data_IF_686609791860
#
_entry.id   IF_686609791860
#
_cell.length_a   1.000
_cell.length_b   1.000
_cell.length_c   1.000
_cell.angle_alpha   90.00
_cell.angle_beta   90.00
_cell.angle_gamma   90.00
#
_symmetry.space_group_name_H-M   'P 1'
#
loop_
_entity.id
_entity.type
_entity.pdbx_description
1 polymer ?
#
# COMPACT_ATOMS: atom_id res chain seq x y z
N UNK A 1 -13.07 29.22 -37.56
CA UNK A 1 -11.82 28.76 -36.45
C UNK A 1 -10.37 28.03 -36.83
N UNK A 2 -10.29 27.42 -37.90
CA UNK A 2 -9.24 26.16 -38.07
C UNK A 2 -8.21 27.18 -38.62
N UNK A 3 -8.18 28.49 -39.29
CA UNK A 3 -7.11 29.50 -39.33
C UNK A 3 -6.48 29.66 -38.18
N UNK A 4 -7.32 29.73 -37.00
CA UNK A 4 -6.74 30.60 -36.07
C UNK A 4 -5.25 29.57 -34.88
N UNK A 5 -6.16 27.83 -34.82
CA UNK A 5 -5.75 26.98 -34.50
C UNK A 5 -4.27 26.79 -34.76
N UNK A 6 -3.99 26.31 -36.49
CA UNK A 6 -3.14 26.90 -37.40
C UNK A 6 -1.82 27.48 -37.07
N UNK A 7 -2.57 29.01 -37.09
CA UNK A 7 -1.26 30.53 -36.40
C UNK A 7 -0.52 30.24 -35.06
N UNK A 8 -1.31 29.36 -34.29
CA UNK A 8 -1.09 28.84 -32.95
C UNK A 8 0.12 27.71 -32.80
N UNK A 9 -0.48 26.80 -33.65
CA UNK A 9 0.90 25.41 -34.00
C UNK A 9 1.92 25.88 -34.43
N UNK A 10 2.12 27.04 -35.53
CA UNK A 10 3.46 27.51 -36.16
C UNK A 10 4.26 28.09 -35.01
N UNK A 11 3.16 29.36 -34.16
CA UNK A 11 3.63 30.14 -33.16
C UNK A 11 4.86 29.46 -32.10
N UNK A 12 3.90 28.08 -31.86
CA UNK A 12 4.94 27.05 -30.68
C UNK A 12 5.76 26.34 -31.58
N UNK A 13 5.80 25.75 -32.65
CA UNK A 13 6.75 24.93 -33.58
C UNK A 13 7.95 25.87 -33.60
N UNK A 14 7.72 27.40 -33.88
CA UNK A 14 9.29 28.16 -34.36
C UNK A 14 9.57 29.34 -32.98
N UNK A 15 8.85 29.25 -31.58
CA UNK A 15 9.35 29.39 -30.22
C UNK A 15 9.05 28.04 -29.46
N UNK A 16 9.73 27.32 -29.32
CA UNK A 16 9.61 26.61 -28.16
C UNK A 16 9.92 26.93 -27.09
N UNK A 17 8.93 27.04 -26.31
CA UNK A 17 8.88 27.93 -24.92
C UNK A 17 8.58 26.27 -24.19
N UNK A 18 9.74 25.98 -23.18
CA UNK A 18 9.84 24.84 -22.07
C UNK A 18 8.15 24.41 -21.86
N UNK A 19 7.65 23.12 -22.30
CA UNK A 19 6.55 22.54 -22.07
C UNK A 19 6.29 21.59 -22.08
N UNK A 20 5.71 21.02 -20.81
CA UNK A 20 5.55 19.29 -20.75
C UNK A 20 5.26 18.70 -21.51
N UNK A 21 6.02 17.30 -22.01
CA UNK A 21 5.82 16.73 -23.08
C UNK A 21 4.51 15.72 -23.32
N UNK A 22 3.53 15.84 -22.45
CA UNK A 22 1.67 15.84 -22.74
C UNK A 22 1.51 16.84 -23.62
N UNK A 23 2.10 18.40 -23.40
CA UNK A 23 1.41 19.24 -24.66
C UNK A 23 2.03 19.37 -25.70
N UNK A 24 3.47 18.80 -25.82
CA UNK A 24 3.78 18.97 -26.79
C UNK A 24 3.65 17.64 -28.11
N UNK A 25 3.21 16.23 -27.04
CA UNK A 25 2.57 15.04 -27.70
C UNK A 25 1.02 15.33 -28.23
N UNK A 26 -0.19 16.46 -27.90
CA UNK A 26 -1.10 17.13 -27.83
C UNK A 26 -1.11 18.03 -29.23
N UNK A 27 0.19 18.52 -29.16
CA UNK A 27 0.65 19.83 -30.64
C UNK A 27 0.58 18.74 -32.08
N UNK A 28 1.60 17.54 -31.32
CA UNK A 28 1.99 16.79 -32.68
C UNK A 28 0.64 16.22 -33.06
N UNK A 29 0.12 15.65 -32.03
CA UNK A 29 -1.07 15.22 -32.68
C UNK A 29 -2.28 16.08 -33.63
N UNK A 30 -2.15 17.03 -33.39
CA UNK A 30 -3.03 18.61 -34.08
C UNK A 30 -2.40 18.68 -35.55
N UNK A 31 -1.01 18.25 -35.34
CA UNK A 31 -0.20 18.50 -36.63
C UNK A 31 -0.15 17.79 -37.49
N UNK A 32 -0.73 16.54 -37.14
CA UNK A 32 -0.76 14.90 -38.08
C UNK A 32 -2.23 15.14 -38.20
N UNK A 33 -3.23 15.96 -38.00
CA UNK A 33 -4.64 16.00 -38.64
C UNK A 33 -4.29 17.10 -39.43
N UNK A 34 -3.64 18.01 -39.49
CA UNK A 34 -3.10 18.99 -40.50
C UNK A 34 -2.75 18.60 -41.53
N UNK A 35 -1.54 17.85 -41.39
CA UNK A 35 -0.88 16.82 -42.55
C UNK A 35 -1.71 16.10 -43.41
N UNK A 36 -2.82 15.07 -42.46
CA UNK A 36 -4.24 14.62 -42.95
C UNK A 36 -4.75 15.47 -44.46
N UNK A 37 -5.24 16.59 -43.17
CA UNK A 37 -5.68 17.72 -43.93
C UNK A 37 -5.10 18.36 -45.46
N UNK A 38 -3.97 18.47 -45.24
CA UNK A 38 -3.23 18.93 -46.55
C UNK A 38 -2.73 18.06 -47.73
N UNK A 39 -2.78 16.76 -47.02
CA UNK A 39 -2.90 15.64 -48.16
C UNK A 39 -3.73 15.66 -49.21
N UNK A 40 -5.24 15.42 -48.53
CA UNK A 40 -6.95 15.53 -49.11
C UNK A 40 -6.59 16.93 -50.00
N UNK A 41 -6.33 17.72 -49.20
CA UNK A 41 -6.41 18.93 -49.81
C UNK A 41 -5.31 19.29 -51.77
N UNK A 42 -4.70 18.84 -51.07
CA UNK A 42 -3.82 18.46 -52.49
C UNK A 42 -4.29 17.90 -53.79
N UNK A 43 -4.75 16.15 -52.94
CA UNK A 43 -5.28 15.25 -53.59
C UNK A 43 -6.82 15.79 -54.75
N UNK A 44 -7.48 16.49 -54.07
CA UNK A 44 -8.29 17.21 -54.43
C UNK A 44 -8.31 18.51 -55.32
N UNK A 45 -7.39 19.38 -54.89
CA UNK A 45 -6.78 20.30 -55.94
C UNK A 45 -5.90 19.57 -57.44
N UNK A 46 -5.64 18.65 -57.19
CA UNK A 46 -4.96 17.59 -58.11
C UNK A 46 -6.22 17.43 -59.22
N UNK A 47 -6.73 16.81 -58.24
CA UNK A 47 -8.33 16.15 -59.20
C UNK A 47 -9.34 17.35 -59.68
N UNK A 48 -9.24 18.49 -59.30
CA UNK A 48 -9.88 19.78 -59.90
C UNK A 48 -9.12 19.93 -61.00
N UNK A 49 -7.82 20.05 -60.98
CA UNK A 49 -7.16 20.72 -61.98
C UNK A 49 -7.27 20.06 -62.98
N UNK A 50 -7.33 18.73 -63.14
CA UNK A 50 -7.05 17.62 -64.34
C UNK A 50 -8.38 17.68 -64.98
N UNK A 51 -9.82 17.56 -64.13
CA UNK A 51 -10.91 17.95 -64.67
C UNK A 51 -11.44 18.98 -65.56
N UNK A 52 -10.82 20.26 -65.06
CA UNK A 52 -10.13 21.45 -65.70
C UNK A 52 -9.53 21.59 -67.29
N UNK A 53 -8.47 20.17 -67.43
CA UNK A 53 -7.42 20.95 -68.48
C UNK A 53 -8.08 21.04 -70.47
N UNK A 54 -9.57 19.94 -69.75
CA UNK A 54 -10.58 19.92 -71.40
C UNK A 54 -11.48 20.79 -71.59
N UNK A 55 -11.70 21.43 -70.26
CA UNK A 55 -13.27 21.86 -70.12
C UNK A 55 -12.99 23.74 -69.83
N UNK A 56 -12.05 23.91 -68.91
CA UNK A 56 -11.71 25.57 -68.31
C UNK A 56 -11.42 26.12 -70.01
N UNK A 57 -11.63 27.58 -69.33
CA UNK A 57 -10.73 28.63 -69.95
C UNK A 57 -9.42 29.01 -69.10
N UNK A 58 -8.42 29.43 -70.21
CA UNK A 58 -6.88 29.57 -69.87
C UNK A 58 -7.12 30.07 -68.31
N UNK A 59 -7.83 31.56 -68.29
CA UNK A 59 -8.25 32.16 -66.81
C UNK A 59 -8.00 31.02 -65.50
N UNK A 60 -9.12 30.75 -66.00
CA UNK A 60 -9.67 29.18 -65.17
C UNK A 60 -8.47 28.37 -64.30
N UNK A 61 -8.02 27.71 -65.75
CA UNK A 61 -6.62 26.73 -65.78
C UNK A 61 -5.50 27.72 -64.63
N UNK A 62 -5.34 28.80 -64.88
CA UNK A 62 -4.36 29.63 -63.64
C UNK A 62 -4.55 28.99 -62.68
N UNK A 63 -5.91 29.70 -62.34
CA UNK A 63 -6.83 29.81 -60.88
C UNK A 63 -6.33 27.94 -60.47
N UNK A 64 -6.96 27.39 -61.09
CA UNK A 64 -6.54 25.65 -60.33
C UNK A 64 -5.26 25.51 -60.63
N UNK A 65 -4.51 25.53 -60.99
CA UNK A 65 -2.68 25.57 -60.96
C UNK A 65 -2.43 26.28 -59.73
N UNK A 66 -2.79 27.82 -59.70
CA UNK A 66 -2.29 28.37 -58.19
C UNK A 66 -3.00 27.89 -57.07
N UNK A 67 -4.30 27.22 -57.27
CA UNK A 67 -4.74 26.53 -55.99
C UNK A 67 -4.20 25.32 -55.63
N UNK A 68 -3.56 24.57 -56.68
CA UNK A 68 -2.67 23.31 -56.69
C UNK A 68 -0.93 23.87 -55.81
N UNK A 69 -0.54 24.28 -56.21
CA UNK A 69 0.49 25.68 -55.80
C UNK A 69 0.57 25.58 -54.14
N UNK A 70 -0.41 26.19 -54.27
CA UNK A 70 -1.30 26.83 -52.65
C UNK A 70 -1.17 25.44 -52.02
N UNK A 71 -1.64 24.68 -52.46
CA UNK A 71 -1.77 23.21 -51.30
C UNK A 71 -0.77 22.55 -51.40
N UNK A 72 0.24 22.35 -52.43
CA UNK A 72 0.82 21.75 -51.69
C UNK A 72 2.35 22.37 -50.73
N UNK A 73 2.48 24.02 -50.66
CA UNK A 73 2.90 24.74 -50.39
C UNK A 73 2.32 24.64 -48.78
N UNK A 74 1.22 24.31 -48.30
CA UNK A 74 0.63 24.00 -47.09
C UNK A 74 1.08 22.14 -46.61
N UNK A 75 0.72 21.53 -47.84
CA UNK A 75 1.28 20.18 -47.34
C UNK A 75 2.76 20.49 -46.73
N UNK A 76 3.73 20.90 -47.70
CA UNK A 76 5.03 21.33 -47.18
C UNK A 76 5.41 21.65 -45.69
N UNK A 77 3.99 22.76 -45.27
CA UNK A 77 4.20 23.18 -44.04
C UNK A 77 3.89 22.57 -42.97
N UNK A 78 2.61 21.74 -43.60
CA UNK A 78 2.42 20.27 -42.56
C UNK A 78 3.53 19.32 -41.85
N UNK A 79 4.12 18.67 -42.93
CA UNK A 79 5.50 18.22 -43.15
C UNK A 79 6.70 18.69 -41.96
N UNK A 80 6.57 20.19 -42.32
CA UNK A 80 7.56 21.14 -41.28
C UNK A 80 7.46 21.04 -39.91
N UNK A 81 5.95 20.96 -39.95
CA UNK A 81 5.56 21.26 -38.27
C UNK A 81 5.20 20.01 -37.81
N UNK A 82 5.25 18.66 -38.05
CA UNK A 82 5.40 17.60 -37.56
C UNK A 82 6.77 17.09 -37.46
N UNK A 83 7.85 17.66 -38.32
CA UNK A 83 8.86 17.52 -37.76
C UNK A 83 9.68 18.50 -36.89
N UNK A 84 8.91 19.59 -36.54
CA UNK A 84 9.09 20.11 -35.49
C UNK A 84 8.74 19.61 -33.66
N UNK A 85 7.75 19.43 -33.88
CA UNK A 85 7.24 18.81 -32.64
C UNK A 85 7.72 17.25 -32.37
N UNK A 86 8.08 16.31 -33.35
CA UNK A 86 9.10 15.27 -33.07
C UNK A 86 10.10 15.35 -32.46
N UNK A 87 11.54 16.84 -32.86
CA UNK A 87 12.57 16.97 -32.59
C UNK A 87 12.32 17.60 -31.03
N UNK A 88 11.10 18.28 -30.87
CA UNK A 88 11.13 19.09 -29.54
C UNK A 88 10.51 17.45 -28.78
N UNK A 89 9.92 16.83 -28.97
CA UNK A 89 9.20 15.62 -27.98
C UNK A 89 10.78 14.62 -27.50
N UNK A 90 11.41 14.20 -28.28
CA UNK A 90 12.49 13.87 -28.10
C UNK A 90 13.22 14.56 -27.00
N UNK A 91 13.49 16.19 -27.14
CA UNK A 91 14.12 17.17 -26.14
C UNK A 91 14.17 17.24 -24.96
N UNK A 92 12.63 17.17 -25.22
CA UNK A 92 11.75 16.37 -23.73
C UNK A 92 11.49 15.25 -22.70
N UNK A 93 11.50 14.62 -23.83
CA UNK A 93 12.12 13.10 -23.15
C UNK A 93 13.25 12.84 -22.30
N UNK A 94 14.33 13.95 -23.19
CA UNK A 94 15.82 13.42 -22.88
C UNK A 94 16.50 14.12 -21.44
N UNK A 95 14.76 15.99 -21.45
CA UNK A 95 15.34 17.28 -20.02
C UNK A 95 14.29 16.19 -18.94
N UNK A 96 13.31 16.01 -19.18
CA UNK A 96 12.71 14.91 -18.15
C UNK A 96 13.95 13.96 -17.35
N UNK A 97 14.55 12.98 -18.57
CA UNK A 97 15.06 11.73 -18.30
C UNK A 97 16.49 12.53 -17.47
N UNK A 98 17.09 13.17 -17.64
CA UNK A 98 18.30 14.02 -16.97
C UNK A 98 17.62 14.71 -15.72
N UNK A 99 16.70 15.67 -15.26
CA UNK A 99 15.83 16.22 -14.07
C UNK A 99 15.66 14.82 -13.29
N UNK A 100 15.47 13.31 -13.77
CA UNK A 100 15.08 12.43 -12.87
C UNK A 100 16.05 11.90 -12.27
N UNK A 101 17.05 11.68 -13.22
CA UNK A 101 18.85 11.06 -12.69
C UNK A 101 19.25 12.30 -11.50
N UNK A 102 19.24 13.49 -12.25
CA UNK A 102 19.58 14.29 -10.67
C UNK A 102 18.85 14.31 -9.69
N UNK A 103 17.63 13.96 -9.92
CA UNK A 103 17.12 13.64 -8.43
C UNK A 103 17.38 12.58 -7.44
N UNK A 104 17.49 11.71 -8.41
CA UNK A 104 18.44 10.14 -7.66
C UNK A 104 19.58 10.45 -7.10
N UNK A 105 20.55 10.99 -8.09
CA UNK A 105 21.61 11.38 -7.65
C UNK A 105 21.53 12.67 -6.34
N UNK A 106 20.98 13.56 -6.17
CA UNK A 106 20.97 14.43 -5.04
C UNK A 106 20.01 13.73 -3.60
N UNK A 107 19.37 13.07 -3.84
CA UNK A 107 18.72 11.48 -2.93
C UNK A 107 19.95 10.88 -2.11
N UNK A 108 20.86 10.60 -3.20
CA UNK A 108 21.48 9.36 -2.75
C UNK A 108 22.67 10.32 -2.10
N UNK A 109 23.33 11.54 -2.55
CA UNK A 109 24.35 12.60 -1.90
C UNK A 109 23.43 12.81 -0.64
N UNK A 110 22.70 13.05 -0.40
CA UNK A 110 22.08 13.49 0.25
C UNK A 110 21.75 12.14 1.59
N UNK A 111 21.38 11.47 1.60
CA UNK A 111 21.11 10.23 2.13
C UNK A 111 22.69 9.68 2.66
N UNK A 112 23.53 9.69 1.61
CA UNK A 112 24.85 9.34 2.17
C UNK A 112 25.81 10.95 2.98
N UNK A 113 25.95 11.87 2.89
CA UNK A 113 25.94 12.78 3.64
C UNK A 113 25.16 12.92 5.15
N UNK A 114 24.04 12.15 5.31
CA UNK A 114 22.82 12.31 6.95
C UNK A 114 24.03 10.84 7.19
N UNK A 115 24.11 9.50 6.55
CA UNK A 115 25.07 8.81 7.42
C UNK A 115 26.15 9.17 7.71
N UNK A 116 26.90 9.66 7.18
CA UNK A 116 28.15 9.92 7.16
C UNK A 116 28.39 10.84 8.64
N UNK A 117 27.78 12.08 9.11
CA UNK A 117 27.18 12.27 9.88
C UNK A 117 26.95 12.12 11.18
N UNK A 118 26.15 10.91 10.93
CA UNK A 118 25.60 10.15 11.93
C UNK A 118 26.35 9.49 12.68
N UNK A 119 27.05 8.89 11.33
CA UNK A 119 28.69 8.01 11.85
C UNK A 119 29.86 8.58 12.86
N UNK A 120 29.61 9.73 11.92
CA UNK A 120 31.31 10.36 12.81
C UNK A 120 30.17 11.11 14.13
N UNK A 121 29.04 11.47 14.51
CA UNK A 121 28.57 11.89 15.36
C UNK A 121 28.65 10.90 16.84
N UNK A 122 27.77 9.41 16.04
CA UNK A 122 27.45 8.84 17.05
C UNK A 122 28.56 7.56 17.72
N UNK A 123 29.21 7.22 16.50
CA UNK A 123 29.27 5.91 16.01
C UNK A 123 30.65 5.77 17.00
N UNK A 124 31.55 6.48 17.73
CA UNK A 124 32.84 6.43 18.85
C UNK A 124 32.07 6.15 20.09
N UNK A 125 31.43 6.73 20.43
CA UNK A 125 30.57 7.01 21.68
C UNK A 125 29.85 5.45 22.12
N UNK A 126 28.60 4.91 20.78
CA UNK A 126 28.64 3.56 20.87
C UNK A 126 29.66 2.52 20.97
N UNK A 127 30.58 2.48 20.05
CA UNK A 127 31.84 1.48 20.11
C UNK A 127 32.05 1.55 21.55
N UNK A 128 32.73 2.59 21.95
CA UNK A 128 33.28 3.01 23.31
C UNK A 128 32.61 2.32 24.51
N UNK A 129 30.75 2.50 24.78
CA UNK A 129 30.19 1.63 25.05
C UNK A 129 29.92 -0.18 25.40
N UNK A 130 29.66 -0.10 23.63
CA UNK A 130 29.96 -1.59 23.46
C UNK A 130 31.11 -2.46 23.96
N UNK A 131 32.50 -1.58 23.83
CA UNK A 131 33.85 -2.41 24.51
C UNK A 131 33.74 -2.45 25.79
N UNK A 132 32.83 -1.21 26.84
CA UNK A 132 32.93 -1.54 28.11
C UNK A 132 31.87 -2.82 28.75
N UNK A 133 31.09 -2.44 28.26
CA UNK A 133 29.74 -3.66 27.99
C UNK A 133 30.64 -5.24 27.85
N UNK A 134 31.07 -5.43 26.93
CA UNK A 134 31.68 -6.51 26.69
C UNK A 134 33.08 -6.57 27.84
N UNK A 135 33.89 -5.75 28.10
CA UNK A 135 34.94 -6.40 29.01
C UNK A 135 34.38 -6.31 30.33
N UNK A 136 33.38 -5.85 30.80
CA UNK A 136 32.41 -5.85 32.29
C UNK A 136 32.13 -7.39 31.95
N UNK A 137 31.55 -7.87 31.08
CA UNK A 137 30.85 -9.11 30.70
C UNK A 137 32.24 -10.10 31.10
N UNK A 138 33.11 -9.81 30.10
CA UNK A 138 34.62 -10.88 30.04
C UNK A 138 35.11 -11.06 31.80
N UNK A 139 35.22 -9.74 31.91
CA UNK A 139 35.49 -9.79 33.52
C UNK A 139 34.81 -11.00 34.83
N UNK A 140 33.22 -10.49 34.42
CA UNK A 140 32.12 -11.42 35.60
C UNK A 140 32.06 -12.78 34.90
N UNK A 141 32.71 -13.16 33.65
CA UNK A 141 33.01 -14.93 33.31
C UNK A 141 33.69 -15.36 33.95
N UNK A 142 34.92 -15.05 33.67
CA UNK A 142 36.08 -15.43 34.61
C UNK A 142 36.10 -15.29 35.80
N UNK A 143 35.26 -14.51 36.68
CA UNK A 143 34.81 -14.41 38.39
C UNK A 143 34.07 -15.38 38.46
N UNK A 144 33.11 -15.49 37.46
CA UNK A 144 32.13 -16.43 37.99
C UNK A 144 32.38 -17.76 37.90
N UNK A 145 33.60 -18.54 36.99
CA UNK A 145 33.81 -19.59 36.41
C UNK A 145 34.96 -19.99 37.40
N UNK A 146 35.75 -19.05 38.27
CA UNK A 146 36.91 -19.05 38.93
C UNK A 146 36.06 -19.49 40.76
N UNK A 147 34.69 -18.29 40.75
CA UNK A 147 33.72 -18.56 41.89
C UNK A 147 32.97 -20.37 41.91
N UNK A 148 32.61 -20.53 40.83
CA UNK A 148 31.96 -21.84 40.80
C UNK A 148 33.01 -23.30 41.28
N UNK A 149 34.06 -22.70 40.67
CA UNK A 149 35.48 -23.99 40.57
C UNK A 149 35.84 -24.19 41.95
N UNK A 150 35.67 -23.07 42.97
CA UNK A 150 36.04 -22.93 44.56
C UNK A 150 34.88 -23.55 44.93
N UNK A 151 33.68 -23.03 45.06
CA UNK A 151 32.53 -23.83 45.11
C UNK A 151 32.16 -24.99 45.19
N UNK A 152 32.71 -26.02 44.24
CA UNK A 152 33.01 -27.11 43.83
C UNK A 152 33.71 -27.94 44.72
N UNK A 153 35.05 -26.98 44.83
CA UNK A 153 36.17 -27.88 45.46
C UNK A 153 36.14 -27.91 46.90
N UNK A 154 34.90 -26.61 47.27
CA UNK A 154 34.58 -27.24 49.05
C UNK A 154 33.11 -27.63 49.11
N UNK A 155 32.31 -28.26 48.14
CA UNK A 155 31.46 -29.36 48.35
C UNK A 155 30.19 -28.62 48.68
N UNK A 156 30.07 -27.06 48.08
CA UNK A 156 28.87 -26.43 48.20
C UNK A 156 27.93 -26.79 47.05
N UNK A 157 26.80 -27.06 47.28
CA UNK A 157 26.08 -27.33 45.83
C UNK A 157 24.99 -26.82 44.99
N UNK A 158 25.75 -25.34 45.72
CA UNK A 158 24.62 -24.86 44.81
C UNK A 158 25.57 -23.95 43.84
N UNK A 159 25.49 -23.92 42.38
CA UNK A 159 26.16 -23.17 41.67
C UNK A 159 25.93 -21.36 41.39
N UNK A 160 26.63 -20.55 41.04
CA UNK A 160 26.16 -19.50 40.38
C UNK A 160 25.77 -19.26 38.98
N UNK A 161 24.97 -18.62 39.01
CA UNK A 161 23.82 -18.81 37.72
C UNK A 161 25.11 -18.21 36.20
N UNK A 162 24.49 -18.46 35.35
CA UNK A 162 25.63 -17.85 33.94
C UNK A 162 25.28 -16.25 33.84
N UNK A 163 26.42 -15.45 33.66
CA UNK A 163 26.55 -13.86 33.74
C UNK A 163 25.57 -13.34 32.99
N UNK A 164 24.82 -13.48 31.99
CA UNK A 164 23.41 -13.13 31.38
C UNK A 164 22.40 -13.61 32.08
N UNK A 165 22.18 -14.77 32.63
CA UNK A 165 20.95 -15.41 32.93
C UNK A 165 20.09 -13.95 33.96
N UNK A 166 20.34 -12.82 34.42
CA UNK A 166 19.67 -11.46 34.31
C UNK A 166 18.67 -11.25 33.20
N UNK A 167 19.36 -11.17 32.22
CA UNK A 167 18.44 -10.59 30.85
C UNK A 167 17.81 -11.77 30.47
N UNK A 168 17.37 -13.27 30.85
CA UNK A 168 16.22 -14.14 31.06
C UNK A 168 15.20 -13.34 31.84
N UNK A 169 13.70 -13.77 30.36
CA UNK A 169 12.34 -13.25 31.46
C UNK A 169 11.51 -14.34 31.62
N UNK A 170 11.47 -14.38 32.74
CA UNK A 170 10.61 -15.36 33.30
C UNK A 170 9.25 -15.66 32.79
N UNK A 171 8.71 -16.41 32.11
CA UNK A 171 7.18 -16.54 31.37
C UNK A 171 6.22 -16.32 32.41
N UNK A 172 5.53 -16.04 31.97
CA UNK A 172 4.22 -16.00 33.14
C UNK A 172 2.69 -16.86 32.33
N UNK A 173 2.42 -18.09 33.60
CA UNK A 173 1.67 -18.65 32.67
C UNK A 173 0.23 -18.04 32.26
N UNK A 174 -0.39 -18.62 31.24
CA UNK A 174 -2.08 -18.15 31.21
C UNK A 174 -2.93 -17.79 32.32
N UNK A 175 -3.53 -17.13 32.82
CA UNK A 175 -4.62 -16.38 33.84
C UNK A 175 -6.00 -16.51 33.80
N UNK A 176 -7.18 -17.40 33.68
CA UNK A 176 -7.90 -16.82 33.95
C UNK A 176 -8.38 -15.57 34.54
N UNK A 177 -9.19 -14.69 34.20
CA UNK A 177 -9.72 -13.76 35.07
C UNK A 177 -10.72 -13.53 34.90
N UNK A 178 -11.76 -14.25 34.48
CA UNK A 178 -12.84 -14.25 34.73
C UNK A 178 -14.13 -15.33 33.46
N UNK A 179 -14.64 -16.21 33.98
CA UNK A 179 -15.41 -16.86 33.17
C UNK A 179 -16.62 -16.97 33.80
N UNK A 180 -17.57 -16.48 32.60
CA UNK A 180 -19.45 -16.89 32.73
C UNK A 180 -19.95 -17.39 31.83
N UNK A 181 -21.44 -17.86 31.79
CA UNK A 181 -21.73 -18.57 30.62
C UNK A 181 -23.25 -17.84 30.56
N UNK A 182 -23.38 -17.07 29.61
CA UNK A 182 -24.23 -16.46 29.29
C UNK A 182 -25.43 -17.06 27.79
N UNK A 183 -26.34 -16.99 27.70
CA UNK A 183 -27.27 -17.21 26.46
C UNK A 183 -27.38 -16.25 25.71
N UNK A 184 -26.60 -16.43 24.49
CA UNK A 184 -26.57 -15.92 23.07
C UNK A 184 -27.47 -16.33 22.19
N UNK A 185 -28.33 -15.43 21.71
CA UNK A 185 -29.06 -15.41 19.87
C UNK A 185 -27.94 -16.12 18.91
N UNK A 186 -28.04 -17.01 18.49
CA UNK A 186 -27.50 -17.84 17.30
C UNK A 186 -27.75 -17.68 15.68
N UNK A 187 -27.30 -17.73 14.90
CA UNK A 187 -27.76 -18.02 13.74
C UNK A 187 -28.20 -19.50 13.49
N UNK A 188 -28.59 -19.68 11.86
CA UNK A 188 -28.84 -20.92 11.54
C UNK A 188 -27.71 -21.65 11.77
N UNK A 189 -26.45 -21.49 11.59
CA UNK A 189 -25.64 -22.66 12.18
C UNK A 189 -25.02 -22.41 13.39
N UNK A 190 -25.92 -21.82 14.09
CA UNK A 190 -25.41 -22.05 15.62
C UNK A 190 -24.34 -21.52 16.23
N UNK A 191 -23.77 -20.41 15.55
CA UNK A 191 -22.93 -19.69 16.08
C UNK A 191 -23.77 -18.08 16.55
N UNK A 192 -22.75 -17.57 17.82
CA UNK A 192 -23.36 -16.53 18.37
C UNK A 192 -23.75 -15.04 17.24
N UNK A 193 -24.19 -14.46 17.22
CA UNK A 193 -24.98 -13.41 16.29
C UNK A 193 -24.05 -12.04 17.04
N UNK A 194 -23.74 -11.12 16.14
CA UNK A 194 -23.12 -9.70 16.23
C UNK A 194 -23.93 -9.04 16.84
N UNK A 195 -23.68 -8.33 17.48
CA UNK A 195 -24.59 -6.96 18.00
C UNK A 195 -25.69 -7.39 19.26
N UNK A 196 -25.34 -8.71 19.76
CA UNK A 196 -26.30 -9.20 20.85
C UNK A 196 -27.46 -8.22 21.49
N UNK A 197 -27.04 -7.20 22.02
CA UNK A 197 -27.06 -5.76 22.79
C UNK A 197 -28.59 -5.55 21.99
N UNK A 198 -28.13 -5.39 20.58
CA UNK A 198 -29.48 -4.63 19.78
C UNK A 198 -30.30 -5.47 18.99
N UNK A 199 -30.55 -6.96 19.78
CA UNK A 199 -31.77 -7.96 19.11
C UNK A 199 -32.74 -7.42 20.16
N UNK A 200 -33.78 -6.98 19.80
CA UNK A 200 -34.97 -7.01 20.10
C UNK A 200 -36.25 -7.98 20.25
N UNK A 201 -36.74 -8.63 21.59
CA UNK A 201 -37.55 -9.67 21.64
C UNK A 201 -38.85 -9.72 21.39
N UNK A 202 -39.37 -10.04 20.57
CA UNK A 202 -40.52 -10.30 20.16
C UNK A 202 -41.70 -11.46 21.36
N UNK A 203 -42.88 -10.82 20.95
CA UNK A 203 -44.18 -11.43 22.36
C UNK A 203 -43.75 -12.88 22.02
N UNK A 204 -43.69 -13.79 20.67
CA UNK A 204 -43.55 -14.92 20.56
C UNK A 204 -42.37 -16.04 21.38
N UNK A 205 -41.43 -15.38 21.78
CA UNK A 205 -39.96 -15.24 22.29
C UNK A 205 -38.98 -15.45 21.18
N UNK A 206 -39.44 -14.79 19.77
CA UNK A 206 -38.04 -15.15 18.92
C UNK A 206 -37.84 -13.48 19.16
N UNK A 207 -36.16 -13.25 18.44
CA UNK A 207 -35.61 -12.43 18.75
C UNK A 207 -35.71 -11.73 16.61
N UNK A 208 -35.52 -10.14 16.90
CA UNK A 208 -35.11 -9.76 15.59
C UNK A 208 -34.68 -8.75 15.97
N UNK A 209 -33.05 -8.82 14.74
CA UNK A 209 -31.70 -7.84 14.68
C UNK A 209 -32.13 -6.90 13.49
N UNK A 210 -32.21 -5.33 13.44
CA UNK A 210 -32.12 -4.75 12.48
C UNK A 210 -30.48 -4.03 12.65
N UNK A 211 -30.05 -4.43 11.35
CA UNK A 211 -28.49 -3.81 11.20
C UNK A 211 -28.46 -2.79 10.24
N UNK A 212 -27.76 -1.48 10.93
CA UNK A 212 -27.81 -0.18 10.43
C UNK A 212 -27.46 -0.69 8.62
N UNK A 213 -28.36 -0.44 7.62
CA UNK A 213 -28.22 -0.12 6.27
C UNK A 213 -28.66 -1.41 5.62
N UNK A 214 -29.42 -2.65 6.43
CA UNK A 214 -29.70 -3.64 5.69
C UNK A 214 -31.42 -3.51 6.05
N UNK A 215 -31.64 -3.74 4.49
CA UNK A 215 -33.67 -3.78 3.73
C UNK A 215 -34.20 -4.92 4.73
N UNK A 216 -33.16 -5.66 5.36
CA UNK A 216 -33.90 -6.90 5.96
C UNK A 216 -33.95 -7.41 7.66
N UNK A 217 -34.45 -7.55 7.69
CA UNK A 217 -35.17 -8.14 9.36
C UNK A 217 -34.48 -9.41 9.52
N UNK A 218 -33.41 -9.57 10.33
CA UNK A 218 -33.02 -10.91 10.57
C UNK A 218 -33.71 -11.31 11.98
N UNK A 219 -34.35 -12.40 11.69
CA UNK A 219 -35.51 -13.24 12.95
C UNK A 219 -34.76 -14.08 13.63
N UNK A 220 -34.22 -14.36 14.99
CA UNK A 220 -33.77 -15.29 15.00
C UNK A 220 -34.63 -16.31 16.50
N UNK A 221 -34.43 -17.69 15.92
CA UNK A 221 -35.32 -18.33 16.32
C UNK A 221 -34.74 -19.09 17.54
N UNK A 222 -33.57 -19.24 18.13
CA UNK A 222 -32.68 -19.94 18.48
C UNK A 222 -31.55 -19.25 19.84
N UNK A 223 -31.70 -19.74 20.49
CA UNK A 223 -30.58 -19.90 21.72
C UNK A 223 -29.92 -21.08 22.04
N UNK A 224 -28.54 -20.37 22.71
CA UNK A 224 -27.63 -21.14 23.09
C UNK A 224 -26.60 -20.49 23.75
N UNK A 225 -26.17 -21.86 24.88
CA UNK A 225 -25.41 -21.22 26.19
C UNK A 225 -23.59 -21.24 25.96
N UNK A 226 -22.81 -20.06 25.88
CA UNK A 226 -21.54 -19.46 25.82
C UNK A 226 -21.09 -19.40 26.79
N UNK A 227 -19.81 -20.00 27.04
CA UNK A 227 -18.77 -19.79 27.96
C UNK A 227 -17.87 -18.20 27.32
N UNK A 228 -17.94 -17.38 27.86
CA UNK A 228 -17.17 -16.27 27.90
C UNK A 228 -16.04 -16.01 29.04
N UNK A 229 -15.29 -16.68 28.54
CA UNK A 229 -13.67 -16.69 29.12
C UNK A 229 -12.96 -15.55 28.76
N UNK A 230 -12.37 -14.58 29.64
CA UNK A 230 -11.43 -13.50 29.81
C UNK A 230 -10.40 -14.33 30.20
N UNK A 231 -9.25 -14.15 29.91
CA UNK A 231 -7.68 -14.67 30.30
C UNK A 231 -6.85 -13.85 29.60
N UNK A 232 -5.72 -13.72 30.97
CA UNK A 232 -4.10 -13.07 30.11
C UNK A 232 -3.51 -14.29 29.73
N UNK A 233 -3.39 -14.01 28.48
CA UNK A 233 -2.32 -14.73 27.66
C UNK A 233 -1.49 -15.17 28.31
N UNK A 234 -0.62 -16.36 28.04
CA UNK A 234 0.45 -16.75 28.36
C UNK A 234 1.62 -16.17 27.68
N UNK A 235 2.67 -15.92 28.55
CA UNK A 235 3.94 -15.42 27.59
C UNK A 235 5.07 -16.74 28.38
N UNK A 236 5.64 -16.51 27.30
CA UNK A 236 6.30 -18.00 27.44
C UNK A 236 8.32 -17.19 27.72
N UNK A 237 9.13 -18.28 28.11
CA UNK A 237 10.30 -17.87 28.63
C UNK A 237 10.67 -17.39 27.50
N UNK A 238 11.46 -16.29 27.71
CA UNK A 238 12.34 -15.34 26.73
C UNK A 238 13.84 -15.69 27.07
N UNK A 239 14.86 -16.50 26.56
CA UNK A 239 16.12 -16.17 26.69
C UNK A 239 16.72 -15.29 26.00
N UNK A 240 17.24 -14.63 25.66
CA UNK A 240 17.68 -13.73 24.89
C UNK A 240 19.26 -13.95 24.48
N UNK A 241 19.42 -13.44 22.70
CA UNK A 241 20.46 -14.23 22.27
C UNK A 241 21.60 -13.74 22.83
N UNK A 242 23.14 -14.02 23.21
CA UNK A 242 24.29 -13.64 24.03
C UNK A 242 24.35 -12.57 23.35
N UNK A 243 25.25 -11.66 24.30
CA UNK A 243 25.68 -9.78 24.61
C UNK A 243 25.87 -9.60 22.99
N UNK A 244 27.64 -10.60 22.52
CA UNK A 244 27.86 -10.49 21.47
C UNK A 244 27.11 -10.62 20.22
N UNK A 245 26.26 -11.58 20.14
CA UNK A 245 25.40 -11.91 19.14
C UNK A 245 24.36 -10.35 19.43
N UNK A 246 23.56 -10.23 19.85
CA UNK A 246 22.82 -8.83 19.95
C UNK A 246 23.69 -7.09 19.59
N UNK A 247 24.60 -7.10 20.05
CA UNK A 247 25.41 -5.87 19.76
C UNK A 247 26.20 -6.28 18.44
N UNK A 248 26.36 -7.58 17.58
CA UNK A 248 26.75 -7.79 16.37
C UNK A 248 25.66 -7.52 15.39
N UNK A 249 24.26 -7.78 16.15
CA UNK A 249 22.74 -8.15 15.04
C UNK A 249 21.84 -7.06 15.71
N UNK A 250 21.55 -5.74 15.18
CA UNK A 250 20.93 -4.96 16.75
C UNK A 250 19.50 -5.68 16.30
N UNK A 251 19.03 -6.16 15.32
CA UNK A 251 17.81 -6.54 15.20
C UNK A 251 17.01 -7.86 15.93
N UNK A 252 17.88 -8.53 16.83
CA UNK A 252 18.03 -9.27 17.59
C UNK A 252 17.86 -8.87 18.69
N UNK A 253 18.35 -7.58 19.46
CA UNK A 253 18.03 -7.13 20.20
C UNK A 253 16.52 -6.81 20.66
N UNK A 254 15.34 -7.74 21.13
CA UNK A 254 14.47 -7.27 21.40
C UNK A 254 14.29 -6.76 22.72
N UNK A 255 13.40 -5.40 22.89
CA UNK A 255 13.22 -5.23 24.63
C UNK A 255 12.54 -5.80 24.75
N UNK A 256 13.07 -6.04 26.29
CA UNK A 256 11.80 -6.78 27.34
C UNK A 256 10.70 -6.07 26.97
N UNK A 257 9.95 -7.20 26.40
CA UNK A 257 8.13 -6.42 26.59
C UNK A 257 7.86 -6.14 27.90
N UNK A 258 7.96 -4.65 27.83
CA UNK A 258 7.59 -3.79 28.96
C UNK A 258 6.05 -3.74 29.05
N UNK A 259 5.36 -4.13 28.01
CA UNK A 259 3.87 -3.97 27.68
C UNK A 259 3.28 -4.80 29.11
N UNK A 260 2.08 -4.08 29.78
CA UNK A 260 1.53 -5.10 30.55
C UNK A 260 -0.03 -5.96 29.52
N UNK A 261 0.28 -7.24 29.91
CA UNK A 261 -0.70 -8.52 29.10
C UNK A 261 -1.96 -7.62 29.12
N UNK A 262 -2.61 -7.30 28.05
CA UNK A 262 -4.00 -7.66 27.27
C UNK A 262 -4.70 -8.09 28.14
N UNK A 263 -5.65 -8.34 28.25
CA UNK A 263 -7.11 -9.28 28.73
C UNK A 263 -7.54 -9.80 26.75
N UNK A 264 -7.59 -11.13 26.61
CA UNK A 264 -8.24 -11.95 25.77
C UNK A 264 -9.71 -12.00 26.18
N UNK A 265 -11.00 -12.25 25.47
CA UNK A 265 -11.85 -12.68 25.48
C UNK A 265 -12.08 -14.06 24.17
N UNK A 266 -12.52 -15.35 24.82
CA UNK A 266 -12.55 -16.10 23.64
C UNK A 266 -13.80 -16.97 24.53
N UNK A 267 -14.71 -17.38 23.42
CA UNK A 267 -15.66 -17.57 23.52
C UNK A 267 -16.13 -18.87 23.02
N UNK A 268 -16.77 -19.79 23.71
CA UNK A 268 -16.98 -21.12 23.37
C UNK A 268 -18.45 -21.42 23.50
N UNK A 269 -18.87 -22.27 22.65
CA UNK A 269 -20.32 -23.25 22.72
C UNK A 269 -20.40 -23.74 23.44
N UNK A 270 -21.26 -23.56 24.76
CA UNK A 270 -21.80 -24.79 25.97
C UNK A 270 -23.10 -25.53 25.56
N UNK A 271 -23.40 -27.08 25.11
CA UNK A 271 -24.53 -27.72 24.52
C UNK A 271 -25.03 -27.64 23.25
N UNK A 272 -26.15 -27.86 22.88
CA UNK A 272 -27.20 -27.77 21.52
C UNK A 272 -27.63 -26.26 21.55
N UNK A 273 -27.75 -25.72 20.82
CA UNK A 273 -28.87 -24.46 20.69
C UNK A 273 -30.38 -25.03 20.19
N UNK A 274 -30.91 -24.31 21.35
CA UNK A 274 -32.37 -24.28 21.63
C UNK A 274 -32.72 -23.57 21.28
N UNK A 275 -34.63 -23.90 20.27
CA UNK A 275 -35.18 -23.37 19.89
C UNK A 275 -36.25 -22.12 20.54
N UNK A 276 -36.04 -21.21 20.92
CA UNK A 276 -37.37 -20.43 21.49
C UNK A 276 -38.26 -19.98 21.72
N UNK A 277 -39.26 -20.03 19.93
CA UNK A 277 -40.06 -19.81 19.95
C UNK A 277 -41.34 -20.99 19.87
N UNK A 278 -42.55 -20.54 20.09
CA UNK A 278 -43.42 -21.78 19.59
C UNK A 278 -43.62 -21.49 18.06
N UNK A 279 -43.33 -23.04 17.76
CA UNK A 279 -43.38 -23.32 16.32
C UNK A 279 -44.97 -23.09 15.96
N UNK A 280 -45.59 -22.28 15.11
CA UNK A 280 -46.96 -22.23 14.95
C UNK A 280 -47.11 -23.17 14.09
N UNK A 281 -48.29 -23.96 14.10
CA UNK A 281 -48.25 -25.31 13.54
C UNK A 281 -48.51 -25.04 11.97
N UNK A 282 -47.75 -26.29 11.71
CA UNK A 282 -47.62 -26.59 10.62
C UNK A 282 -48.89 -26.33 8.98
N UNK A 283 -49.42 -25.88 7.93
CA UNK A 283 -50.94 -25.75 7.57
C UNK A 283 -51.41 -27.51 7.08
N UNK A 284 -49.93 -28.35 7.35
CA UNK A 284 -50.60 -30.18 7.52
C UNK A 284 -51.63 -30.06 8.76
N UNK A 285 -51.13 -29.73 9.65
CA UNK A 285 -51.68 -29.80 10.98
C UNK A 285 -53.19 -29.34 11.16
N UNK A 286 -53.56 -28.25 10.31
CA UNK A 286 -54.96 -27.54 10.44
C UNK A 286 -55.93 -27.84 9.43
N UNK A 287 -55.99 -29.18 9.21
CA UNK A 287 -56.78 -29.94 8.29
C UNK A 287 -56.72 -31.30 8.76
N UNK A 288 -56.84 -31.17 9.91
CA UNK A 288 -57.64 -32.52 11.04
C UNK A 288 -58.36 -32.40 11.47
#
# INVERSE_FOLDING_TARGET
MARSILKNLFSRASNPAPAPATEIAANRQAAERELVDARTAVEAAEAAYNAGLLSASDDALRGLDAARRDAGMRLDRAKALVGAFNAQLVEAGEAEKHAELSRIVEEAVTAQAAFKELCERDLPGMAAKARAMLALRDRAERATTAANKALAGAGEGSTLPPVEAFRAQPGRPREELRRETVELWVDHAGNAVGYQQKVKLESDGTGTLSLPNASHLHRLTRRRMFEIIETLPEVRDTQPTSLVTALSVPELYSPAPTADRTPETTMRPVGPARDVGRRPPERSERRA
#
